data_IF_588577445094
#
_entry.id   IF_588577445094
#
_cell.length_a   1.000
_cell.length_b   1.000
_cell.length_c   1.000
_cell.angle_alpha   90.00
_cell.angle_beta   90.00
_cell.angle_gamma   90.00
#
_symmetry.space_group_name_H-M   'P 1'
#
loop_
_entity.id
_entity.type
_entity.pdbx_description
1 polymer ?
#
# COMPACT_ATOMS: atom_id res chain seq x y z
N UNK A 1 2.07 8.73 -13.35
CA UNK A 1 1.62 8.10 -13.50
C UNK A 1 1.52 6.49 -12.82
N UNK A 2 2.41 5.98 -13.48
CA UNK A 2 2.81 4.70 -12.79
C UNK A 2 3.02 4.50 -11.03
N UNK A 3 3.47 5.55 -10.67
CA UNK A 3 3.85 5.48 -9.31
C UNK A 3 2.14 5.72 -8.91
N UNK A 4 1.37 6.39 -8.73
CA UNK A 4 0.35 7.05 -8.46
C UNK A 4 -0.70 5.30 -8.45
N UNK A 5 -0.83 4.65 -9.43
CA UNK A 5 -1.47 3.57 -9.86
C UNK A 5 -0.64 2.33 -9.17
N UNK A 6 0.74 2.43 -9.12
CA UNK A 6 1.16 1.54 -8.28
C UNK A 6 0.65 1.42 -6.85
N UNK A 7 0.38 2.51 -6.23
CA UNK A 7 0.21 2.72 -4.64
C UNK A 7 -1.66 2.91 -4.71
N UNK A 8 -2.18 2.62 -5.65
CA UNK A 8 -3.60 2.60 -5.72
C UNK A 8 -3.77 1.04 -5.15
N UNK A 9 -3.40 0.04 -6.53
CA UNK A 9 -3.36 -0.82 -6.41
C UNK A 9 -2.61 -2.65 -5.26
N UNK A 10 -1.57 -1.43 -4.62
CA UNK A 10 -1.16 -1.58 -3.26
C UNK A 10 -2.37 -1.50 -1.88
N UNK A 11 -3.08 -0.15 -2.06
CA UNK A 11 -4.30 0.21 -1.01
C UNK A 11 -5.67 -0.98 -1.91
N UNK A 12 -5.19 -1.50 -2.59
CA UNK A 12 -6.64 -2.67 -3.17
C UNK A 12 -5.99 -3.74 -2.63
N UNK A 13 -4.81 -3.87 -2.82
CA UNK A 13 -4.38 -4.87 -1.65
C UNK A 13 -4.65 -4.62 -0.14
N UNK A 14 -4.08 -3.89 0.10
CA UNK A 14 -4.29 -3.77 1.38
C UNK A 14 -5.96 -4.06 2.15
N UNK A 15 -6.95 -3.29 1.57
CA UNK A 15 -7.78 -3.30 1.57
C UNK A 15 -8.72 -4.67 1.71
N UNK A 16 -8.44 -5.93 0.97
CA UNK A 16 -8.71 -6.83 0.52
C UNK A 16 -7.61 -7.72 2.06
N UNK A 17 -6.86 -7.41 2.27
CA UNK A 17 -5.83 -8.38 3.56
C UNK A 17 -6.89 -8.12 4.69
N UNK A 18 -7.30 -6.72 5.30
CA UNK A 18 -8.00 -6.64 5.93
C UNK A 18 -9.32 -6.89 6.00
N UNK A 19 -9.90 -7.42 5.06
CA UNK A 19 -11.11 -8.02 4.89
C UNK A 19 -10.32 -9.65 5.43
N UNK A 20 -9.62 -9.77 5.06
CA UNK A 20 -9.50 -11.54 5.40
C UNK A 20 -9.10 -11.14 6.37
N UNK A 21 -8.81 -10.25 7.89
CA UNK A 21 -8.63 -10.27 9.03
C UNK A 21 -7.06 -10.36 9.40
N UNK A 22 -6.34 -9.74 8.22
CA UNK A 22 -4.92 -9.66 7.95
C UNK A 22 -4.26 -8.19 7.84
N UNK A 23 -3.06 -8.53 9.24
CA UNK A 23 -2.74 -6.80 9.24
C UNK A 23 -1.48 -6.97 8.83
N UNK A 24 -0.52 -5.82 8.45
CA UNK A 24 0.93 -5.66 7.97
C UNK A 24 1.37 -4.20 8.35
N UNK A 25 2.71 -4.40 9.05
CA UNK A 25 3.28 -3.12 9.09
C UNK A 25 3.29 -1.93 8.16
N UNK A 26 2.99 -2.43 6.84
CA UNK A 26 2.97 -1.05 5.76
C UNK A 26 2.02 -0.72 5.50
N UNK A 27 0.89 -1.55 5.47
CA UNK A 27 -0.61 -1.34 5.35
C UNK A 27 -1.33 0.53 5.45
N UNK A 28 -0.38 0.84 6.55
CA UNK A 28 -0.86 2.36 6.83
C UNK A 28 -0.43 2.80 5.75
N UNK A 29 1.55 2.89 5.58
CA UNK A 29 1.84 3.58 4.61
C UNK A 29 1.77 3.63 3.66
N UNK A 30 1.10 2.53 3.01
CA UNK A 30 0.35 2.74 1.80
C UNK A 30 -0.56 3.31 1.20
N UNK A 31 -1.59 3.53 2.07
CA UNK A 31 -2.75 4.38 2.35
C UNK A 31 -2.50 5.95 2.73
N UNK A 32 -0.69 6.53 3.22
CA UNK A 32 -0.61 7.28 3.48
C UNK A 32 -0.23 7.85 2.39
N UNK A 33 0.27 6.90 1.31
CA UNK A 33 1.51 7.27 0.47
C UNK A 33 0.40 7.28 -0.82
N UNK A 34 -0.44 6.90 -1.17
CA UNK A 34 -2.03 7.13 -2.02
C UNK A 34 -2.63 8.12 -1.68
N UNK A 35 -2.92 8.46 -0.38
CA UNK A 35 -3.96 9.67 -0.18
C UNK A 35 -2.85 10.62 -0.30
N UNK A 36 -1.72 10.66 -0.56
CA UNK A 36 -0.79 11.87 -0.82
C UNK A 36 -0.74 12.12 -1.99
N UNK A 37 -0.10 11.27 -2.84
CA UNK A 37 -0.23 11.32 -4.25
C UNK A 37 -1.71 11.63 -5.16
N UNK A 38 -2.32 11.05 -4.44
CA UNK A 38 -3.71 11.56 -5.08
C UNK A 38 -4.60 12.59 -4.53
N UNK A 39 -4.18 13.41 -3.48
CA UNK A 39 -5.04 14.37 -2.60
C UNK A 39 -3.56 15.84 -2.48
N UNK A 40 -2.43 15.74 -2.73
CA UNK A 40 -2.10 16.71 -3.09
C UNK A 40 -2.41 18.05 -4.08
N UNK A 41 -2.79 17.33 -4.92
CA UNK A 41 -3.75 18.30 -6.31
C UNK A 41 -4.87 18.84 -5.47
N UNK A 42 -5.66 18.46 -4.42
CA UNK A 42 -7.20 18.53 -4.22
C UNK A 42 -7.04 19.14 -2.74
N UNK A 43 -6.09 19.24 -2.00
CA UNK A 43 -5.82 19.86 -1.20
C UNK A 43 -5.66 21.30 -1.00
N UNK A 44 -5.23 21.73 -1.75
CA UNK A 44 -5.11 22.73 -1.90
C UNK A 44 -6.52 23.82 -1.45
N UNK A 45 -7.17 23.29 -1.63
CA UNK A 45 -8.44 23.59 -1.44
C UNK A 45 -9.69 23.29 -0.22
N UNK A 46 -8.51 22.50 0.65
CA UNK A 46 -9.47 22.34 1.96
C UNK A 46 -8.20 22.90 3.10
N UNK A 47 -9.57 23.05 4.02
CA UNK A 47 -9.28 24.10 5.49
C UNK A 47 -7.79 23.43 6.26
N UNK A 48 -6.59 24.15 6.57
CA UNK A 48 -5.21 24.02 7.54
C UNK A 48 -6.01 23.61 8.47
N UNK A 49 -6.79 23.33 9.50
CA UNK A 49 -6.86 22.67 10.26
C UNK A 49 -7.78 20.99 9.83
N UNK A 50 -7.62 20.60 9.05
CA UNK A 50 -7.83 19.08 8.85
C UNK A 50 -6.65 18.14 9.63
N UNK A 51 -7.48 17.66 10.66
CA UNK A 51 -6.74 16.87 11.55
C UNK A 51 -6.00 15.15 10.36
N UNK A 52 -6.74 15.03 9.67
CA UNK A 52 -6.55 13.87 9.20
C UNK A 52 -4.92 14.25 8.00
N UNK A 53 -5.18 15.26 7.69
CA UNK A 53 -4.20 15.35 6.70
C UNK A 53 -2.58 16.14 7.63
N UNK A 54 -2.95 16.41 8.55
CA UNK A 54 -1.63 16.96 9.39
C UNK A 54 -1.45 15.84 10.45
N UNK A 55 -1.66 15.16 10.56
CA UNK A 55 -1.28 13.34 11.12
C UNK A 55 -0.65 12.95 10.14
N UNK A 56 -1.13 13.30 8.49
CA UNK A 56 -0.74 12.00 7.44
C UNK A 56 0.72 13.24 6.90
N UNK A 57 0.70 14.30 7.00
CA UNK A 57 1.62 15.04 6.68
C UNK A 57 2.92 15.05 7.66
N UNK A 58 2.94 14.73 8.96
CA UNK A 58 3.64 14.37 9.83
C UNK A 58 4.31 12.99 9.77
N UNK A 59 3.51 11.59 9.51
CA UNK A 59 3.96 10.56 9.30
C UNK A 59 4.76 10.57 7.59
N UNK A 60 4.48 11.23 7.13
CA UNK A 60 5.33 10.74 5.98
C UNK A 60 6.29 11.78 5.51
N UNK A 61 6.67 12.86 6.88
CA UNK A 61 7.52 13.89 6.82
C UNK A 61 7.67 15.11 5.39
N UNK A 62 6.52 15.50 5.76
CA UNK A 62 5.90 16.10 4.18
C UNK A 62 6.84 17.58 4.54
N UNK A 63 7.54 18.51 3.77
CA UNK A 63 7.44 19.86 3.85
C UNK A 63 5.67 20.18 3.40
N UNK A 64 5.51 20.82 4.12
CA UNK A 64 4.21 22.19 4.44
C UNK A 64 4.60 23.37 3.23
N UNK A 65 5.81 23.30 2.39
CA UNK A 65 6.10 24.45 1.33
C UNK A 65 6.00 23.89 0.12
N UNK A 66 6.38 22.70 0.04
CA UNK A 66 6.57 21.50 -0.78
C UNK A 66 5.31 21.01 -1.51
N UNK A 67 4.35 21.45 -2.53
CA UNK A 67 3.41 20.31 -3.12
C UNK A 67 2.98 19.21 -3.08
N UNK A 68 4.54 18.94 -3.56
CA UNK A 68 4.87 17.77 -4.66
C UNK A 68 5.89 17.12 -3.86
N UNK A 69 5.94 16.52 -3.35
CA UNK A 69 7.57 15.52 -2.43
C UNK A 69 7.37 14.16 -3.02
N UNK A 70 7.55 14.41 -4.78
CA UNK A 70 8.04 12.89 -4.75
C UNK A 70 9.02 13.17 -5.85
N UNK A 71 10.41 12.09 -5.17
CA UNK A 71 11.43 11.67 -6.15
C UNK A 71 11.39 10.28 -6.33
N UNK A 72 11.83 10.33 -7.39
CA UNK A 72 11.83 8.73 -8.00
C UNK A 72 13.45 8.33 -8.35
N UNK A 73 14.44 6.73 -7.82
CA UNK A 73 15.38 6.62 -8.00
C UNK A 73 15.15 5.08 -8.73
N UNK A 74 15.68 4.73 -9.29
CA UNK A 74 15.76 3.08 -10.01
C UNK A 74 15.65 2.29 -9.11
N UNK A 75 15.87 1.90 -7.91
CA UNK A 75 15.40 1.16 -6.97
C UNK A 75 14.75 1.40 -5.50
N UNK A 76 14.03 3.03 -5.83
CA UNK A 76 13.08 3.46 -4.62
C UNK A 76 12.71 4.62 -5.21
N UNK A 77 11.42 4.92 -4.29
CA UNK A 77 10.56 6.09 -4.39
C UNK A 77 10.41 6.94 -2.97
N UNK A 78 10.73 8.32 -3.25
CA UNK A 78 10.82 8.81 -2.00
C UNK A 78 9.61 9.94 -2.78
N UNK A 79 8.50 9.97 -1.12
CA UNK A 79 7.41 10.87 -0.77
C UNK A 79 7.57 11.42 0.50
N UNK A 80 8.07 12.72 0.64
CA UNK A 80 8.13 13.55 1.51
C UNK A 80 9.54 13.14 2.19
N UNK A 81 10.08 12.72 3.64
CA UNK A 81 11.16 12.23 4.06
C UNK A 81 11.21 10.83 3.81
N UNK A 82 10.04 10.23 3.95
CA UNK A 82 9.61 8.49 3.14
C UNK A 82 10.45 8.24 2.18
N UNK A 83 11.25 7.03 2.20
CA UNK A 83 12.11 6.48 1.03
C UNK A 83 11.61 5.21 1.40
N UNK A 84 10.93 4.85 0.09
CA UNK A 84 10.26 3.69 -0.09
C UNK A 84 11.03 2.43 -1.23
N UNK A 85 11.54 1.79 -0.74
CA UNK A 85 12.31 0.68 -1.71
C UNK A 85 11.62 -0.28 -2.37
N UNK A 86 11.60 -0.65 -3.78
CA UNK A 86 10.53 -1.66 -4.49
C UNK A 86 10.91 -2.86 -4.08
N UNK A 87 12.37 -3.08 -3.46
CA UNK A 87 12.21 -4.43 -2.42
C UNK A 87 11.07 -4.49 -1.85
N UNK A 88 11.26 -3.48 -0.41
CA UNK A 88 9.90 -3.72 0.66
C UNK A 88 8.69 -3.95 -0.13
N UNK A 89 8.21 -3.40 -1.19
CA UNK A 89 6.61 -3.31 -2.01
C UNK A 89 7.28 -5.25 -2.65
N UNK A 90 8.02 -5.28 -3.09
CA UNK A 90 7.90 -6.85 -3.64
C UNK A 90 7.86 -7.78 -2.38
N UNK A 91 8.95 -7.46 -1.17
CA UNK A 91 8.24 -8.55 0.07
C UNK A 91 6.64 -8.24 0.65
N UNK A 92 6.49 -7.00 0.62
CA UNK A 92 5.02 -7.26 0.85
C UNK A 92 3.74 -7.96 -0.20
N UNK A 93 4.10 -7.94 -1.23
CA UNK A 93 3.22 -8.15 -2.34
C UNK A 93 3.72 -10.01 -2.15
N UNK A 94 5.27 -10.28 -1.97
CA UNK A 94 5.04 -11.93 -1.92
C UNK A 94 4.38 -12.45 -0.46
N UNK A 95 4.38 -11.64 0.29
CA UNK A 95 3.42 -11.90 1.81
C UNK A 95 1.86 -12.03 1.43
N UNK A 96 1.43 -11.08 0.61
CA UNK A 96 0.15 -10.95 0.50
C UNK A 96 -0.77 -12.09 -0.22
N UNK A 97 0.69 -12.56 -1.27
CA UNK A 97 -0.04 -13.66 -2.52
C UNK A 97 0.42 -14.83 -1.43
N UNK A 98 0.79 -15.36 -0.55
CA UNK A 98 1.40 -16.20 0.48
C UNK A 98 0.24 -16.16 1.40
N UNK A 99 -0.73 -14.69 1.74
CA UNK A 99 -1.94 -15.25 2.23
C UNK A 99 -3.07 -15.73 1.56
N UNK A 100 -2.69 -15.45 0.40
CA UNK A 100 -4.46 -15.48 -0.54
C UNK A 100 -4.11 -16.79 -0.82
N UNK A 101 -2.97 -17.53 -1.05
CA UNK A 101 -2.66 -18.89 -1.63
C UNK A 101 -2.90 -19.94 -0.35
N UNK A 102 -2.77 -19.51 0.75
CA UNK A 102 -3.18 -20.48 2.25
C UNK A 102 -4.91 -20.52 2.25
N UNK A 103 -5.68 -19.01 1.58
CA UNK A 103 -6.90 -18.93 2.01
C UNK A 103 -7.62 -20.05 0.57
N UNK A 104 -7.04 -20.00 -0.25
CA UNK A 104 -7.72 -20.85 -1.77
C UNK A 104 -7.04 -21.77 -1.03
N UNK A 105 -6.27 -22.37 -0.87
CA UNK A 105 -5.60 -23.57 -0.47
C UNK A 105 -7.19 -24.65 0.64
N UNK A 106 -7.36 -23.90 1.80
CA UNK A 106 -8.08 -24.05 2.34
C UNK A 106 -9.56 -23.90 2.08
N UNK A 107 -10.05 -23.39 1.40
CA UNK A 107 -10.80 -23.07 0.47
C UNK A 107 -11.44 -24.31 -0.02
N UNK A 108 -9.97 -25.10 -1.22
CA UNK A 108 -10.25 -26.12 -1.71
C UNK A 108 -10.73 -27.18 -1.08
N UNK A 109 -9.58 -27.46 0.09
CA UNK A 109 -9.98 -28.30 1.16
C UNK A 109 -11.16 -29.08 2.14
N UNK A 110 -12.01 -27.67 1.77
CA UNK A 110 -13.45 -27.33 2.39
C UNK A 110 -14.14 -27.65 1.80
N UNK A 111 -13.89 -27.41 0.32
CA UNK A 111 -14.70 -28.09 -0.59
C UNK A 111 -15.77 -26.69 -1.62
N UNK A 112 -15.34 -25.84 -0.87
CA UNK A 112 -15.46 -24.78 -1.31
C UNK A 112 -15.38 -23.98 -2.71
N UNK A 113 -14.33 -24.78 -3.19
CA UNK A 113 -13.47 -24.58 -4.63
C UNK A 113 -13.39 -25.62 -5.40
N UNK A 114 -13.70 -26.28 -6.36
CA UNK A 114 -13.22 -27.27 -7.28
C UNK A 114 -12.32 -26.79 -8.23
N UNK A 115 -10.97 -27.34 -8.62
CA UNK A 115 -10.79 -27.09 -9.95
C UNK A 115 -9.14 -26.43 -9.55
N UNK A 116 -8.85 -25.53 -8.28
CA UNK A 116 -7.52 -24.69 -8.49
C UNK A 116 -6.31 -25.55 -7.44
N UNK A 117 -5.46 -26.30 -8.12
CA UNK A 117 -4.51 -26.71 -7.33
C UNK A 117 -3.85 -26.03 -7.21
N UNK A 118 -3.34 -25.47 -5.61
CA UNK A 118 -2.42 -24.64 -4.68
C UNK A 118 -1.52 -25.03 -5.09
N UNK A 119 -0.43 -24.52 -5.63
CA UNK A 119 0.95 -24.89 -5.55
C UNK A 119 1.59 -24.17 -3.94
N UNK A 120 1.95 -25.42 -3.12
CA UNK A 120 2.64 -24.05 -1.88
C UNK A 120 4.43 -24.20 -2.47
N UNK A 121 4.74 -23.31 -2.89
CA UNK A 121 5.73 -22.48 -2.78
C UNK A 121 6.75 -22.91 -1.16
N UNK A 122 7.44 -23.55 -1.21
CA UNK A 122 7.85 -23.53 0.00
C UNK A 122 9.24 -23.13 -0.38
N UNK A 123 9.28 -21.87 -0.18
CA UNK A 123 10.90 -20.78 0.25
C UNK A 123 11.16 -21.01 1.57
#
# INVERSE_FOLDING_TARGET
HEASTLFEDLNTVVIYMRKCGKDHKNHQLWVDIRNHIRHAVREEFDKEDDLVKNERAQRLSLDPKLQISIGFDTDAIKVGGTLIELSEVNKYLVWAEGVIAGILAKASEDGFIEGIRVVKNLN
#
